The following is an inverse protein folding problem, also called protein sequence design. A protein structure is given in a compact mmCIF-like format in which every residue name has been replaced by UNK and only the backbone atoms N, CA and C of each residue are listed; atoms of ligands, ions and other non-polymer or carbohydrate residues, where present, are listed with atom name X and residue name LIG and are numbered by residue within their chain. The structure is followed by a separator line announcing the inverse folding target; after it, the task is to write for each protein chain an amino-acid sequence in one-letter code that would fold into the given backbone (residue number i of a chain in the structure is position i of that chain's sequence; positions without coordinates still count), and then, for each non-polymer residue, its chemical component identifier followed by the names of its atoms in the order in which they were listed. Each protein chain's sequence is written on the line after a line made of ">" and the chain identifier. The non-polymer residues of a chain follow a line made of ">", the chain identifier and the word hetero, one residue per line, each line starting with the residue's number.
data_IF_825457698704
#
_entry.id   IF_825457698704
#
_cell.length_a   1.000
_cell.length_b   1.000
_cell.length_c   1.000
_cell.angle_alpha   90.00
_cell.angle_beta   90.00
_cell.angle_gamma   90.00
#
_symmetry.space_group_name_H-M   'P 1'
#
loop_
_entity.id
_entity.type
_entity.pdbx_description
1 polymer ?
#
# COMPACT_ATOMS: atom_id res chain seq x y z
N UNK A 1 -20.44 33.72 -3.84
CA UNK A 1 -20.96 32.57 -2.85
C UNK A 1 -19.52 31.61 -3.13
N UNK A 2 -18.77 31.78 -3.01
CA UNK A 2 -17.64 30.56 -3.35
C UNK A 2 -16.05 30.50 -2.84
N UNK A 3 -16.18 31.04 -1.74
CA UNK A 3 -14.22 31.51 -0.79
C UNK A 3 -14.27 30.26 0.41
N UNK A 4 -15.26 29.47 0.32
CA UNK A 4 -15.55 28.68 1.85
C UNK A 4 -14.75 27.55 2.53
N UNK A 5 -14.42 27.14 1.42
CA UNK A 5 -13.21 25.47 0.77
C UNK A 5 -12.09 25.23 0.59
N UNK A 6 -11.73 26.73 0.70
CA UNK A 6 -10.12 26.77 0.91
C UNK A 6 -9.40 27.37 2.17
N UNK A 7 -10.47 27.41 2.72
CA UNK A 7 -10.02 27.64 4.68
C UNK A 7 -10.33 26.37 5.44
N UNK A 8 -10.86 25.41 4.84
CA UNK A 8 -10.60 24.12 6.00
C UNK A 8 -9.09 23.36 5.62
N UNK A 9 -8.28 24.32 6.77
CA UNK A 9 -7.20 23.58 6.75
C UNK A 9 -7.30 22.73 8.34
N UNK A 10 -8.54 22.27 8.46
CA UNK A 10 -8.84 20.95 9.78
C UNK A 10 -7.76 19.98 9.08
N UNK A 11 -6.67 19.41 9.47
CA UNK A 11 -6.32 18.47 9.67
C UNK A 11 -7.16 17.71 9.50
N UNK A 12 -7.23 16.38 8.07
CA UNK A 12 -8.56 15.21 8.00
C UNK A 12 -8.16 14.43 9.37
N UNK A 13 -9.12 14.49 10.39
CA UNK A 13 -8.66 13.87 11.39
C UNK A 13 -9.06 12.28 11.13
N UNK A 14 -7.89 11.83 10.56
CA UNK A 14 -8.07 10.53 11.11
C UNK A 14 -7.84 10.40 12.29
N UNK A 15 -8.38 9.22 13.35
CA UNK A 15 -8.26 9.77 14.58
C UNK A 15 -7.05 9.42 15.16
N UNK A 16 -5.79 9.80 15.13
CA UNK A 16 -4.96 9.36 15.74
C UNK A 16 -4.71 10.56 16.69
N UNK A 17 -4.42 10.34 18.02
CA UNK A 17 -4.58 11.05 19.36
C UNK A 17 -3.57 12.06 19.46
N UNK A 18 -2.92 13.10 19.52
CA UNK A 18 -1.72 13.73 19.94
C UNK A 18 -0.77 13.46 20.05
N UNK A 19 0.10 12.77 19.70
CA UNK A 19 1.74 12.10 19.98
C UNK A 19 1.73 10.77 19.23
N UNK A 20 0.62 10.08 18.96
CA UNK A 20 0.83 8.51 17.71
C UNK A 20 1.26 9.38 16.28
N UNK A 21 2.02 9.51 15.81
CA UNK A 21 2.75 9.12 14.57
C UNK A 21 1.69 8.57 13.94
N UNK A 22 0.74 8.67 12.74
CA UNK A 22 0.39 7.95 12.09
C UNK A 22 1.19 7.51 10.90
N UNK A 23 1.51 5.87 11.38
CA UNK A 23 2.46 5.25 10.70
C UNK A 23 2.51 5.76 8.89
N UNK A 24 1.31 5.85 8.84
CA UNK A 24 1.31 6.52 7.00
C UNK A 24 0.71 7.36 7.23
N UNK A 25 1.53 8.39 6.96
CA UNK A 25 1.48 9.84 6.06
C UNK A 25 0.72 10.00 4.72
N UNK A 26 -0.51 9.84 4.31
CA UNK A 26 -0.98 10.20 3.00
C UNK A 26 -0.87 11.48 2.49
N UNK A 27 -0.88 12.26 1.43
CA UNK A 27 -0.77 13.62 1.20
C UNK A 27 -2.02 13.71 0.40
N UNK A 28 -2.59 14.37 0.17
CA UNK A 28 -3.70 14.87 -0.98
C UNK A 28 -3.45 16.69 -1.06
N UNK A 29 -2.55 16.70 -2.37
CA UNK A 29 -2.44 18.11 -2.64
C UNK A 29 -3.09 18.52 -4.14
N UNK A 30 -3.73 19.71 -3.61
CA UNK A 30 -4.87 20.47 -4.88
C UNK A 30 -3.91 20.99 -6.05
N UNK A 31 -3.96 20.42 -7.09
CA UNK A 31 -3.70 20.60 -8.53
C UNK A 31 -3.87 21.99 -9.07
N UNK A 32 -5.43 21.87 -8.78
CA UNK A 32 -6.20 23.14 -9.24
C UNK A 32 -7.67 23.63 -8.39
N UNK A 33 -8.22 24.77 -8.54
CA UNK A 33 -9.23 25.06 -7.66
C UNK A 33 -10.70 24.57 -9.15
N UNK A 34 -10.22 23.95 -9.95
CA UNK A 34 -11.82 23.63 -10.72
C UNK A 34 -12.43 22.01 -9.63
N UNK A 35 -13.32 22.11 -9.63
CA UNK A 35 -14.10 20.82 -9.13
C UNK A 35 -13.56 19.60 -9.70
N UNK A 36 -13.74 19.71 -11.40
CA UNK A 36 -13.56 18.85 -11.72
C UNK A 36 -12.20 17.56 -12.40
N UNK A 37 -11.49 18.25 -11.25
CA UNK A 37 -9.71 17.64 -11.92
C UNK A 37 -9.63 16.93 -10.52
N UNK A 38 -8.78 15.58 -10.52
CA UNK A 38 -8.52 14.65 -9.79
C UNK A 38 -7.43 15.94 -8.81
N UNK A 39 -7.60 15.61 -7.29
CA UNK A 39 -6.12 16.05 -6.81
C UNK A 39 -5.13 14.93 -6.91
N UNK A 40 -3.74 15.25 -6.65
CA UNK A 40 -2.80 14.20 -6.61
C UNK A 40 -2.67 14.05 -5.79
N UNK A 41 -2.31 12.29 -5.44
CA UNK A 41 -2.20 11.42 -4.14
C UNK A 41 -1.39 11.02 -4.25
N UNK A 42 -0.55 11.23 -3.06
CA UNK A 42 0.54 10.62 -2.83
C UNK A 42 0.41 9.70 -2.00
N UNK A 43 0.73 8.29 -2.14
CA UNK A 43 -0.19 7.25 -1.49
C UNK A 43 1.37 6.81 -0.16
N UNK A 44 2.42 6.77 -0.50
CA UNK A 44 3.54 6.83 0.46
C UNK A 44 4.15 5.37 0.50
N UNK A 45 3.31 4.17 0.13
CA UNK A 45 3.44 3.39 0.10
C UNK A 45 4.71 2.47 0.29
N UNK A 46 5.18 1.43 1.13
CA UNK A 46 6.50 1.32 1.56
C UNK A 46 7.48 2.16 1.43
N UNK A 47 7.15 3.64 2.86
CA UNK A 47 7.85 4.15 3.26
C UNK A 47 8.89 4.04 4.58
N UNK A 48 8.23 3.07 5.24
CA UNK A 48 8.61 1.67 6.19
C UNK A 48 9.13 0.59 5.98
N UNK A 49 10.32 0.34 6.00
CA UNK A 49 11.00 -1.06 5.56
C UNK A 49 10.41 -2.49 6.66
N UNK A 50 10.02 -1.96 7.39
CA UNK A 50 8.41 -3.37 8.27
C UNK A 50 7.58 -3.14 7.20
N UNK A 51 6.64 -2.64 6.08
CA UNK A 51 5.74 -2.70 5.18
C UNK A 51 6.38 -4.14 4.00
N UNK A 52 7.68 -3.85 4.13
CA UNK A 52 8.04 -4.20 2.60
C UNK A 52 8.33 -5.94 3.29
N UNK A 53 8.99 -5.98 4.58
CA UNK A 53 9.45 -7.25 5.22
C UNK A 53 7.92 -8.20 5.36
N UNK A 54 6.82 -7.52 6.28
CA UNK A 54 5.51 -8.30 6.26
C UNK A 54 4.89 -8.15 5.30
N UNK A 55 4.84 -7.61 3.76
CA UNK A 55 4.74 -8.29 2.56
C UNK A 55 4.67 -9.07 2.13
N UNK A 56 6.52 -9.80 2.28
CA UNK A 56 7.82 -10.25 1.80
C UNK A 56 6.91 -11.57 2.74
N UNK A 57 6.70 -11.60 4.03
CA UNK A 57 6.08 -13.11 5.31
C UNK A 57 4.71 -13.28 4.54
N UNK A 58 3.98 -12.20 3.98
CA UNK A 58 2.57 -12.13 3.80
C UNK A 58 2.38 -12.94 2.35
N UNK A 59 3.60 -12.55 1.77
CA UNK A 59 3.53 -13.34 -0.20
C UNK A 59 4.14 -14.85 0.02
N UNK A 60 4.83 -15.07 1.01
CA UNK A 60 5.53 -16.34 1.30
C UNK A 60 4.71 -17.23 2.04
N UNK A 61 3.71 -16.63 2.98
CA UNK A 61 2.31 -17.70 3.69
C UNK A 61 1.55 -17.93 2.47
N UNK A 62 1.03 -16.72 1.64
CA UNK A 62 0.18 -16.99 0.29
C UNK A 62 0.46 -18.18 -0.33
N UNK A 63 1.36 -18.48 -0.66
CA UNK A 63 2.05 -19.23 -1.60
C UNK A 63 2.45 -20.24 -1.27
N UNK A 64 2.50 -20.56 0.11
CA UNK A 64 2.58 -21.94 1.09
C UNK A 64 1.12 -22.20 1.12
N UNK A 65 0.32 -21.30 1.20
CA UNK A 65 -1.13 -22.08 1.20
C UNK A 65 -1.75 -22.42 -0.58
N UNK A 66 -1.14 -21.96 -1.41
CA UNK A 66 -1.90 -21.97 -2.95
C UNK A 66 -1.46 -23.20 -3.19
N UNK A 67 0.14 -23.23 -3.14
CA UNK A 67 1.07 -23.66 -4.02
C UNK A 67 0.94 -25.02 -3.05
N UNK A 68 1.39 -25.32 -1.46
CA UNK A 68 1.80 -26.37 -1.42
C UNK A 68 0.39 -26.87 -0.04
N UNK A 69 -0.55 -26.21 -0.60
CA UNK A 69 -1.30 -26.85 0.12
C UNK A 69 -2.37 -27.37 -0.21
N UNK A 70 -2.43 -29.00 0.52
CA UNK A 70 -3.44 -30.06 0.11
C UNK A 70 -4.48 -29.85 -0.57
N UNK A 71 -5.26 -28.51 -0.20
CA UNK A 71 -7.02 -28.63 -0.89
C UNK A 71 -6.31 -27.33 -2.44
N UNK A 72 -5.36 -26.94 -2.57
CA UNK A 72 -5.30 -25.72 -3.53
C UNK A 72 -4.30 -26.29 -4.65
N UNK A 73 -3.13 -27.15 -4.43
CA UNK A 73 -1.72 -27.54 -4.99
C UNK A 73 -2.47 -27.82 -6.31
N UNK A 74 -3.70 -28.43 -6.46
CA UNK A 74 -4.04 -28.94 -7.72
C UNK A 74 -4.57 -28.48 -8.89
N UNK A 75 -4.83 -26.89 -8.54
CA UNK A 75 -5.80 -25.84 -8.84
C UNK A 75 -4.74 -25.08 -9.55
N UNK A 76 -3.65 -24.88 -9.18
CA UNK A 76 -2.81 -23.82 -9.45
C UNK A 76 -1.84 -24.33 -10.70
N UNK A 77 -2.33 -23.50 -11.53
CA UNK A 77 -1.57 -24.28 -13.16
C UNK A 77 0.03 -23.26 -12.96
N UNK A 78 0.39 -22.23 -12.99
CA UNK A 78 1.74 -21.63 -12.91
C UNK A 78 1.34 -20.24 -12.60
N UNK A 79 2.59 -19.88 -11.73
CA UNK A 79 3.06 -17.92 -11.63
C UNK A 79 2.81 -17.53 -12.89
N UNK A 80 2.89 -16.03 -12.93
CA UNK A 80 2.87 -15.34 -13.95
C UNK A 80 2.95 -13.71 -13.11
N UNK A 81 3.62 -13.02 -13.96
CA UNK A 81 4.43 -13.35 -15.33
C UNK A 81 5.37 -14.18 -15.30
N UNK A 82 6.34 -14.49 -14.13
CA UNK A 82 7.38 -15.06 -13.99
C UNK A 82 6.89 -15.77 -12.57
N UNK A 83 8.31 -16.60 -12.07
CA UNK A 83 8.43 -17.20 -10.64
C UNK A 83 8.67 -16.33 -9.50
N UNK A 84 8.04 -16.42 -8.75
CA UNK A 84 8.44 -15.36 -7.71
C UNK A 84 9.42 -15.82 -6.84
N UNK A 85 10.62 -14.92 -6.89
CA UNK A 85 11.96 -15.59 -5.65
C UNK A 85 11.79 -15.37 -4.40
N UNK A 86 10.66 -16.47 -3.76
CA UNK A 86 10.64 -16.26 -2.44
C UNK A 86 11.66 -16.94 -1.50
N UNK A 87 12.76 -17.60 -2.08
CA UNK A 87 14.04 -17.72 -1.39
C UNK A 87 14.77 -16.76 -0.95
N UNK A 88 14.88 -15.44 -1.59
CA UNK A 88 15.69 -14.36 -1.55
C UNK A 88 14.84 -13.02 -1.06
N UNK A 89 15.25 -12.90 0.13
CA UNK A 89 15.35 -11.92 0.63
C UNK A 89 15.28 -10.32 -0.15
N UNK A 90 16.68 -10.13 -0.90
CA UNK A 90 17.01 -8.99 -1.43
C UNK A 90 15.55 -8.61 -2.82
N UNK A 91 15.62 -9.89 -3.18
CA UNK A 91 14.86 -9.52 -4.42
C UNK A 91 13.51 -9.78 -4.05
N UNK A 92 12.86 -9.68 -2.95
CA UNK A 92 11.52 -9.47 -2.53
C UNK A 92 11.73 -8.02 -2.21
N UNK A 93 12.68 -7.30 -1.76
CA UNK A 93 12.59 -5.89 -1.12
C UNK A 93 12.73 -5.10 -2.09
N UNK A 94 12.51 -5.13 -3.90
CA UNK A 94 12.00 -4.19 -4.65
C UNK A 94 10.79 -4.40 -5.37
N UNK A 95 10.08 -4.22 -5.40
CA UNK A 95 8.88 -3.71 -5.58
C UNK A 95 8.80 -3.75 -7.36
N UNK A 96 7.91 -5.22 -7.75
CA UNK A 96 7.89 -5.11 -9.32
C UNK A 96 6.77 -3.79 -9.66
#
# INVERSE_FOLDING_TARGET
>A
MALRCAQDQRPHHCGCQPGAACLYAWELTLQSADPLVQPDINLNFFADDLDVIARRECLCFTSGVLIKGECFKDLAVSEYPWEMPLQSDVEMKHPV
#
